data_IF_281065963547
#
_entry.id   IF_281065963547
#
_cell.length_a   1.000
_cell.length_b   1.000
_cell.length_c   1.000
_cell.angle_alpha   90.00
_cell.angle_beta   90.00
_cell.angle_gamma   90.00
#
_symmetry.space_group_name_H-M   'P 1'
#
loop_
_entity.id
_entity.type
_entity.pdbx_description
1 polymer ?
#
# COMPACT_ATOMS: atom_id res chain seq x y z
N UNK A 1 5.66 21.60 -4.75
CA UNK A 1 5.87 20.61 -3.96
C UNK A 1 6.47 19.60 -4.59
N UNK A 2 8.04 19.61 -4.98
CA UNK A 2 8.29 18.34 -5.89
C UNK A 2 9.05 17.31 -5.06
N UNK A 3 9.65 15.99 -5.63
CA UNK A 3 9.26 14.76 -4.83
C UNK A 3 10.15 15.02 -3.48
N UNK A 4 11.81 15.54 -3.66
CA UNK A 4 12.24 15.79 -2.73
C UNK A 4 11.69 16.46 -1.14
N UNK A 5 10.88 17.74 -1.59
CA UNK A 5 10.17 17.96 -0.66
C UNK A 5 9.36 17.55 0.05
N UNK A 6 8.38 16.46 -0.70
CA UNK A 6 7.51 15.11 -0.33
C UNK A 6 8.23 14.64 0.59
N UNK A 7 9.31 13.85 0.43
CA UNK A 7 9.57 12.74 1.27
C UNK A 7 10.16 13.39 1.71
N UNK A 8 10.83 14.83 2.21
CA UNK A 8 11.06 14.94 3.72
C UNK A 8 9.32 15.39 4.51
N UNK A 9 8.71 16.18 3.77
CA UNK A 9 7.59 16.14 4.84
C UNK A 9 7.00 14.83 4.99
N UNK A 10 7.10 13.72 4.56
CA UNK A 10 6.61 12.42 5.41
C UNK A 10 7.54 11.88 6.05
N UNK A 11 9.21 12.22 6.00
CA UNK A 11 10.05 11.96 7.03
C UNK A 11 9.69 12.51 8.52
N UNK A 12 9.03 13.56 8.27
CA UNK A 12 8.86 14.15 9.65
C UNK A 12 7.33 13.92 10.08
N UNK A 13 6.88 12.94 9.71
CA UNK A 13 5.40 12.27 10.46
C UNK A 13 6.03 11.56 11.26
N UNK A 14 4.89 11.81 12.41
CA UNK A 14 5.08 11.25 13.81
C UNK A 14 3.84 10.72 13.86
N UNK A 15 4.06 9.13 15.05
CA UNK A 15 2.05 9.01 15.82
C UNK A 15 1.24 8.05 15.03
N UNK A 16 0.40 9.25 15.27
CA UNK A 16 -1.12 8.42 14.13
C UNK A 16 -1.32 9.17 12.90
N UNK A 17 -0.38 10.19 12.84
CA UNK A 17 -0.39 10.41 11.64
C UNK A 17 0.12 10.02 10.38
N UNK A 18 1.59 9.50 10.59
CA UNK A 18 2.36 8.63 10.24
C UNK A 18 1.43 7.38 10.03
N UNK A 19 0.91 6.55 10.85
CA UNK A 19 0.07 5.16 10.85
C UNK A 19 -1.37 6.01 9.87
N UNK A 20 -1.79 7.24 9.94
CA UNK A 20 -2.84 8.05 8.88
C UNK A 20 -2.37 7.71 7.42
N UNK A 21 -1.11 8.31 7.37
CA UNK A 21 -0.41 8.24 6.31
C UNK A 21 -0.36 7.25 4.95
N UNK A 22 -0.12 6.37 6.07
CA UNK A 22 0.18 4.58 5.76
C UNK A 22 -0.98 3.60 5.32
N UNK A 23 -2.49 4.47 5.80
CA UNK A 23 -3.73 3.24 5.64
C UNK A 23 -4.11 4.27 4.59
N UNK A 24 -3.79 5.59 4.55
CA UNK A 24 -4.35 6.10 3.03
C UNK A 24 -3.58 5.76 1.90
N UNK A 25 -2.44 5.83 2.07
CA UNK A 25 -1.91 5.20 1.22
C UNK A 25 -2.46 3.41 0.16
N UNK A 26 -2.66 2.74 2.00
CA UNK A 26 -3.46 1.41 1.30
C UNK A 26 -4.84 1.90 0.64
N UNK A 27 -5.27 2.64 1.13
CA UNK A 27 -7.03 2.85 0.72
C UNK A 27 -6.80 3.30 -0.52
N UNK A 28 -5.75 4.33 -0.74
CA UNK A 28 -5.45 4.33 -2.35
C UNK A 28 -4.98 3.75 -3.41
N UNK A 29 -4.67 2.13 -3.31
CA UNK A 29 -4.22 1.14 -3.56
C UNK A 29 -5.44 -0.16 -3.44
N UNK A 30 -6.51 0.01 -2.88
CA UNK A 30 -7.13 -0.99 -2.80
C UNK A 30 -7.87 -1.33 -4.00
N UNK A 31 -8.54 -0.57 -4.59
CA UNK A 31 -8.40 -1.00 -6.05
C UNK A 31 -7.62 -1.64 -6.86
N UNK A 32 -6.72 -1.76 -6.79
CA UNK A 32 -5.94 -3.04 -7.50
C UNK A 32 -5.41 -3.98 -7.04
N UNK A 33 -6.00 -4.14 -5.60
CA UNK A 33 -6.43 -5.98 -4.91
C UNK A 33 -7.64 -6.41 -5.26
N UNK A 34 -9.10 -5.27 -5.42
CA UNK A 34 -10.15 -5.92 -5.99
C UNK A 34 -10.08 -6.53 -7.12
N UNK A 35 -9.47 -5.58 -8.13
CA UNK A 35 -9.22 -5.56 -9.49
C UNK A 35 -8.97 -6.89 -9.72
N UNK A 36 -7.75 -6.99 -9.17
CA UNK A 36 -7.20 -8.72 -9.02
C UNK A 36 -7.98 -9.53 -8.88
N UNK A 37 -8.37 -9.49 -7.42
CA UNK A 37 -8.87 -10.73 -7.14
C UNK A 37 -10.66 -10.60 -7.82
N UNK A 38 -10.78 -10.00 -8.24
CA UNK A 38 -12.10 -10.38 -9.10
C UNK A 38 -11.63 -11.08 -10.46
N UNK A 39 -10.41 -10.37 -11.11
CA UNK A 39 -10.11 -11.09 -12.78
C UNK A 39 -9.73 -12.24 -12.43
N UNK A 40 -9.35 -12.77 -11.39
CA UNK A 40 -9.05 -14.32 -10.92
C UNK A 40 -9.74 -15.22 -10.34
N UNK A 41 -11.09 -14.48 -10.02
CA UNK A 41 -12.18 -15.14 -9.58
C UNK A 41 -12.06 -15.63 -7.69
N UNK A 42 -11.29 -14.91 -7.24
CA UNK A 42 -10.61 -14.99 -5.85
C UNK A 42 -11.94 -14.07 -5.58
N UNK A 43 -13.16 -14.51 -4.03
CA UNK A 43 -14.12 -13.81 -3.24
C UNK A 43 -13.38 -13.17 -2.51
N UNK A 44 -12.19 -12.17 -2.33
CA UNK A 44 -11.13 -12.18 -1.22
C UNK A 44 -11.65 -10.61 -0.93
N UNK A 45 -12.12 -9.51 -2.04
CA UNK A 45 -12.23 -8.65 -1.88
C UNK A 45 -13.14 -7.59 -1.10
N UNK A 46 -14.19 -8.47 -0.48
CA UNK A 46 -14.96 -7.86 0.31
C UNK A 46 -14.11 -7.80 1.63
N UNK A 47 -13.63 -9.40 1.99
CA UNK A 47 -12.72 -9.19 3.52
C UNK A 47 -11.71 -8.16 3.56
N UNK A 48 -11.00 -7.87 2.30
CA UNK A 48 -9.94 -7.32 2.63
C UNK A 48 -10.50 -5.81 2.37
N UNK A 49 -11.79 -5.64 2.17
CA UNK A 49 -11.91 -4.12 2.32
C UNK A 49 -12.51 -4.21 4.23
N UNK A 50 -13.03 -5.24 4.75
CA UNK A 50 -13.30 -5.38 5.96
C UNK A 50 -11.98 -5.23 7.11
N UNK A 51 -11.07 -5.82 6.59
CA UNK A 51 -9.63 -5.27 7.17
C UNK A 51 -8.92 -4.31 6.68
N UNK A 52 -9.14 -3.51 5.87
CA UNK A 52 -8.62 -2.12 5.77
C UNK A 52 -9.61 -0.81 6.72
N UNK A 53 -10.72 -1.29 6.52
CA UNK A 53 -11.75 -1.19 7.45
C UNK A 53 -11.58 -0.91 8.93
N UNK A 54 -11.30 -2.17 9.74
CA UNK A 54 -10.95 -2.73 10.67
C UNK A 54 -9.31 -1.56 11.29
N UNK A 55 -8.37 -2.07 10.38
CA UNK A 55 -7.46 -0.98 10.61
C UNK A 55 -7.27 0.96 10.23
N UNK A 56 -8.13 0.98 10.00
CA UNK A 56 -8.64 2.52 9.92
C UNK A 56 -9.81 3.09 11.49
N UNK A 57 -10.05 1.69 11.82
CA UNK A 57 -10.89 2.23 12.85
C UNK A 57 -9.87 2.06 14.34
N UNK A 58 -8.89 1.14 14.04
CA UNK A 58 -8.21 1.43 14.88
C UNK A 58 -7.45 2.58 15.49
N UNK A 59 -7.04 3.12 14.17
CA UNK A 59 -6.53 4.45 14.61
C UNK A 59 -7.35 5.62 15.05
N UNK A 60 -8.74 5.53 15.41
CA UNK A 60 -9.78 6.57 16.03
C UNK A 60 -9.81 5.59 17.13
N UNK A 61 -9.60 4.57 17.22
CA UNK A 61 -9.78 4.12 18.68
C UNK A 61 -8.84 3.75 19.62
N UNK A 62 -8.70 3.66 20.80
CA UNK A 62 -7.72 2.84 21.63
C UNK A 62 -7.87 1.87 22.02
N UNK A 63 -7.67 0.65 21.04
CA UNK A 63 -7.38 -0.75 20.50
C UNK A 63 -6.69 -1.45 20.91
N UNK A 64 -6.43 -2.27 22.21
CA UNK A 64 -5.50 -3.27 22.28
C UNK A 64 -4.41 -3.57 21.00
N UNK A 65 -3.15 -3.38 21.41
CA UNK A 65 -2.26 -3.59 20.88
C UNK A 65 -2.25 -5.61 20.27
N UNK A 66 -3.06 -6.35 21.32
CA UNK A 66 -2.90 -7.52 21.39
C UNK A 66 -3.96 -7.79 19.45
N UNK A 67 -4.82 -6.96 19.57
CA UNK A 67 -5.43 -7.37 18.28
C UNK A 67 -5.07 -7.40 16.68
N UNK A 68 -3.55 -6.64 17.44
CA UNK A 68 -2.55 -6.23 15.35
C UNK A 68 -2.56 -7.72 14.81
N UNK A 69 -2.02 -8.41 15.52
CA UNK A 69 -1.12 -10.01 15.38
C UNK A 69 -2.83 -10.60 14.63
N UNK A 70 -3.83 -10.64 15.09
CA UNK A 70 -4.83 -11.45 14.27
C UNK A 70 -5.20 -10.63 13.33
N UNK A 71 -4.76 -8.88 12.57
CA UNK A 71 -4.80 -8.70 11.61
C UNK A 71 -3.87 -8.77 10.63
N UNK A 72 -2.80 -8.86 11.42
CA UNK A 72 -2.31 -9.41 10.62
C UNK A 72 -1.55 -10.55 9.97
N UNK A 73 -2.25 -11.71 10.48
CA UNK A 73 -2.76 -13.22 10.10
C UNK A 73 -3.83 -12.90 9.13
N UNK A 74 -4.53 -12.77 9.43
CA UNK A 74 -5.40 -12.10 8.47
C UNK A 74 -5.42 -11.79 6.79
N UNK A 75 -4.44 -10.99 7.02
CA UNK A 75 -3.86 -10.50 5.94
C UNK A 75 -2.86 -11.19 5.58
N UNK A 76 -2.36 -11.80 5.63
CA UNK A 76 -1.25 -13.05 5.30
C UNK A 76 -1.99 -13.98 4.24
N UNK A 77 -3.22 -14.36 4.77
CA UNK A 77 -3.86 -15.12 3.96
C UNK A 77 -5.21 -14.90 3.17
N UNK A 78 -4.88 -13.52 2.97
CA UNK A 78 -5.63 -12.42 1.73
C UNK A 78 -4.60 -11.83 0.90
N UNK A 79 -3.11 -12.12 1.13
CA UNK A 79 -2.53 -11.74 0.15
C UNK A 79 -2.12 -12.95 -0.94
N UNK A 80 -1.90 -12.66 -1.99
CA UNK A 80 -1.75 -13.41 -3.09
C UNK A 80 -0.08 -13.78 -3.08
N UNK A 81 0.47 -14.66 -3.24
CA UNK A 81 1.56 -15.66 -3.60
C UNK A 81 1.66 -14.99 -5.24
N UNK A 82 3.04 -14.00 -5.41
CA UNK A 82 3.12 -13.75 -6.67
C UNK A 82 3.52 -14.51 -7.58
N UNK A 83 4.02 -15.71 -7.24
CA UNK A 83 4.52 -16.95 -7.88
C UNK A 83 3.24 -17.93 -8.67
N UNK A 84 2.19 -17.21 -7.93
CA UNK A 84 1.15 -18.57 -8.52
C UNK A 84 0.12 -17.85 -9.33
N UNK A 85 0.50 -16.84 -10.01
CA UNK A 85 0.11 -16.07 -10.76
C UNK A 85 0.50 -15.76 -12.13
N UNK A 86 0.19 -15.44 -13.29
CA UNK A 86 0.95 -15.19 -14.88
C UNK A 86 0.45 -13.84 -14.82
N UNK A 87 -0.62 -12.89 -14.71
CA UNK A 87 -1.23 -11.95 -14.71
C UNK A 87 -0.43 -10.99 -13.82
N UNK A 88 -0.19 -9.58 -14.87
CA UNK A 88 0.67 -8.31 -13.96
C UNK A 88 -0.58 -7.87 -12.99
N UNK A 89 -1.24 -8.40 -13.00
CA UNK A 89 -2.25 -7.50 -11.75
C UNK A 89 -1.87 -8.07 -10.33
N UNK A 90 -0.98 -9.09 -10.23
CA UNK A 90 -0.66 -9.79 -8.85
C UNK A 90 0.38 -8.46 -8.60
N UNK A 91 0.80 -8.25 -9.00
CA UNK A 91 2.28 -7.30 -8.61
C UNK A 91 1.15 -6.08 -7.94
N UNK A 92 0.54 -5.39 -8.41
CA UNK A 92 0.06 -4.07 -7.99
C UNK A 92 -0.60 -4.24 -6.52
N UNK A 93 -1.60 -6.00 -6.71
CA UNK A 93 -2.23 -6.37 -5.27
C UNK A 93 -1.34 -7.10 -3.96
N UNK A 94 -0.56 -7.10 -4.54
CA UNK A 94 0.58 -7.50 -3.64
C UNK A 94 1.52 -6.64 -2.94
N UNK A 95 1.61 -5.32 -3.76
CA UNK A 95 2.42 -4.06 -3.00
C UNK A 95 0.85 -2.90 -1.93
N UNK A 96 0.08 -3.26 -2.20
CA UNK A 96 -1.13 -3.08 -1.72
C UNK A 96 -1.41 -3.77 -0.59
N UNK A 97 -1.01 -5.26 -0.08
CA UNK A 97 -1.17 -5.99 1.31
C UNK A 97 0.37 -5.60 1.77
N UNK A 98 1.29 -4.86 0.93
CA UNK A 98 2.76 -4.67 1.68
C UNK A 98 2.52 -3.45 2.75
N UNK A 99 1.24 -2.49 2.25
CA UNK A 99 1.25 -1.15 2.63
C UNK A 99 0.38 -1.23 3.55
N UNK A 100 -0.83 -1.92 3.78
CA UNK A 100 -1.95 -2.27 5.06
C UNK A 100 -0.67 -2.98 6.09
N UNK A 101 0.25 -3.91 5.52
CA UNK A 101 1.11 -4.62 7.03
C UNK A 101 2.29 -3.43 7.33
N UNK A 102 2.68 -2.34 5.93
CA UNK A 102 3.27 -1.62 7.20
C UNK A 102 2.61 -0.66 7.53
N UNK A 103 1.46 -0.51 7.55
CA UNK A 103 0.48 0.37 8.60
C UNK A 103 0.09 -0.40 10.10
N UNK A 104 -0.37 -1.65 10.01
CA UNK A 104 -0.70 -2.44 11.11
C UNK A 104 0.70 -2.68 12.01
N UNK A 105 1.68 -2.77 11.46
CA UNK A 105 3.38 -2.94 11.76
C UNK A 105 3.90 -1.75 12.69
N UNK A 106 3.49 -0.48 11.94
CA UNK A 106 3.86 0.55 12.44
C UNK A 106 2.96 1.05 13.83
N UNK A 107 2.08 0.60 14.16
CA UNK A 107 1.01 0.61 15.58
C UNK A 107 1.69 0.20 16.25
N UNK A 108 2.11 -1.13 16.33
CA UNK A 108 2.95 -1.96 17.32
C UNK A 108 4.21 -1.33 17.30
N UNK A 109 5.15 -0.79 16.83
CA UNK A 109 6.38 -0.54 16.51
C UNK A 109 6.73 0.51 15.80
N UNK A 110 6.77 1.59 16.03
CA UNK A 110 6.27 3.10 15.15
C UNK A 110 8.04 3.37 14.44
N UNK A 111 8.17 3.22 13.11
CA UNK A 111 9.28 3.25 12.28
C UNK A 111 9.59 4.57 11.48
N UNK A 112 10.08 5.27 11.65
CA UNK A 112 10.32 6.67 10.61
C UNK A 112 10.33 6.79 9.61
N UNK A 113 11.02 5.35 8.75
CA UNK A 113 11.42 5.20 7.27
C UNK A 113 10.22 4.65 7.09
N UNK A 114 9.37 3.86 7.97
CA UNK A 114 7.84 3.25 7.11
C UNK A 114 7.15 4.24 6.11
N UNK A 115 6.95 5.14 6.58
CA UNK A 115 6.02 6.17 5.75
C UNK A 115 7.17 6.44 4.62
N UNK A 116 8.18 6.70 4.33
CA UNK A 116 8.97 7.08 3.24
C UNK A 116 9.11 6.15 2.36
N UNK A 117 9.30 4.81 3.01
CA UNK A 117 9.23 3.62 1.91
C UNK A 117 8.37 3.12 1.73
N UNK A 118 7.04 3.31 2.78
CA UNK A 118 5.88 2.98 2.13
C UNK A 118 5.09 4.19 0.62
N UNK A 119 5.75 5.28 0.67
CA UNK A 119 5.49 6.18 -0.29
C UNK A 119 6.28 5.97 -1.74
N UNK A 120 7.88 5.48 -1.67
CA UNK A 120 8.71 5.01 -2.53
C UNK A 120 8.15 3.83 -2.97
N UNK A 121 7.17 2.76 -2.12
CA UNK A 121 6.91 1.63 -3.02
C UNK A 121 5.25 2.10 -3.54
N UNK A 122 4.79 3.05 -3.28
CA UNK A 122 3.31 3.24 -4.36
C UNK A 122 3.42 4.29 -5.25
N UNK A 123 4.91 5.53 -5.60
CA UNK A 123 4.77 5.37 -6.49
C UNK A 123 6.07 4.64 -7.81
N UNK A 124 6.46 3.44 -6.85
CA UNK A 124 7.08 2.82 -7.96
C UNK A 124 5.73 1.50 -8.86
N UNK A 125 4.97 1.45 -7.92
CA UNK A 125 3.97 0.32 -8.57
C UNK A 125 2.92 1.42 -9.55
N UNK A 126 2.94 2.61 -9.74
CA UNK A 126 2.27 3.52 -10.39
C UNK A 126 3.09 3.69 -12.01
N UNK A 127 4.61 3.86 -11.42
CA UNK A 127 5.33 3.87 -12.64
C UNK A 127 5.75 2.39 -13.05
N UNK A 128 5.46 1.28 -12.54
CA UNK A 128 5.96 0.05 -13.45
C UNK A 128 4.45 -0.13 -14.19
N UNK A 129 3.11 0.39 -13.79
CA UNK A 129 1.94 -0.26 -14.25
C UNK A 129 2.35 1.07 -15.72
N UNK A 130 2.69 2.28 -15.33
CA UNK A 130 2.92 3.25 -16.41
C UNK A 130 3.64 2.46 -17.77
N UNK A 131 5.03 2.20 -17.65
CA UNK A 131 6.23 1.88 -18.00
C UNK A 131 5.29 0.58 -18.51
N UNK A 132 4.66 -0.47 -18.27
CA UNK A 132 3.75 -1.56 -18.67
C UNK A 132 2.64 -1.39 -19.84
N UNK A 133 2.08 -0.18 -19.42
CA UNK A 133 0.67 0.43 -20.64
C UNK A 133 1.33 1.30 -21.71
N UNK A 134 2.24 1.99 -21.41
CA UNK A 134 2.53 3.21 -22.20
C UNK A 134 4.08 3.26 -22.70
N UNK A 135 4.88 2.56 -22.05
CA UNK A 135 6.15 3.04 -21.45
C UNK A 135 7.26 2.69 -22.64
N UNK A 136 7.13 2.08 -23.58
CA UNK A 136 7.89 1.05 -24.73
C UNK A 136 8.74 2.44 -25.36
N UNK A 137 9.44 3.29 -24.75
CA UNK A 137 10.11 4.32 -25.30
C UNK A 137 9.93 5.68 -24.80
N UNK A 138 9.36 5.71 -23.25
CA UNK A 138 9.76 6.69 -22.04
C UNK A 138 10.89 6.24 -21.69
N UNK A 139 11.59 7.66 -21.55
CA UNK A 139 12.95 7.50 -20.76
C UNK A 139 12.52 7.89 -19.06
N UNK A 140 13.40 7.46 -18.47
CA UNK A 140 12.90 7.67 -16.69
C UNK A 140 12.96 9.30 -16.48
N UNK A 141 13.34 9.78 -17.28
CA UNK A 141 12.98 11.37 -16.65
C UNK A 141 11.66 11.69 -17.32
N UNK A 142 11.12 10.95 -18.28
CA UNK A 142 9.78 11.46 -18.85
C UNK A 142 8.95 11.16 -17.42
N UNK A 143 9.01 9.72 -17.26
CA UNK A 143 8.39 8.94 -15.96
C UNK A 143 8.06 9.79 -14.93
N UNK A 144 9.27 10.67 -14.35
CA UNK A 144 9.64 11.35 -13.27
C UNK A 144 8.76 12.34 -13.58
N UNK A 145 8.58 13.14 -14.94
CA UNK A 145 7.96 14.45 -14.81
C UNK A 145 6.03 13.97 -14.98
N UNK A 146 5.97 12.70 -15.16
CA UNK A 146 4.67 12.13 -15.50
C UNK A 146 3.81 12.43 -13.46
N UNK A 147 4.99 12.10 -12.65
CA UNK A 147 4.36 11.94 -11.42
C UNK A 147 4.77 13.02 -10.62
N UNK A 148 5.35 14.45 -11.05
CA UNK A 148 5.60 15.30 -10.55
C UNK A 148 4.61 16.36 -10.83
N UNK A 149 3.54 16.24 -11.68
CA UNK A 149 2.69 16.86 -12.36
C UNK A 149 0.89 16.21 -11.63
#
# INVERSE_FOLDING_TARGET
MNANQFLKAVSQLQGWRECAFLLALAERSFPNYALFADAVGLKTGGKMRQLLDLAWDMLQKDVADAAIPQLLSKLETLCPNVDEYDAYGVYPAFDFCQLLEQALLNRLNPNKHRATEASQLATRTVMDFVEMSEGEGMDENELVRVFEH
#
